data_IF_296565133882
#
_entry.id   IF_296565133882
#
_cell.length_a   1.000
_cell.length_b   1.000
_cell.length_c   1.000
_cell.angle_alpha   90.00
_cell.angle_beta   90.00
_cell.angle_gamma   90.00
#
_symmetry.space_group_name_H-M   'P 1'
#
loop_
_entity.id
_entity.type
_entity.pdbx_description
1 polymer ?
#
# COMPACT_ATOMS: atom_id res chain seq x y z
N UNK A 1 -55.26 16.51 -50.59
CA UNK A 1 -53.96 16.17 -50.49
C UNK A 1 -53.57 16.72 -49.24
N UNK A 2 -53.12 15.75 -47.83
CA UNK A 2 -53.29 16.32 -46.64
C UNK A 2 -51.71 16.62 -46.54
N UNK A 3 -51.43 17.31 -45.75
CA UNK A 3 -50.37 18.65 -45.52
C UNK A 3 -49.52 17.72 -44.44
N UNK A 4 -48.65 16.88 -44.50
CA UNK A 4 -48.02 16.66 -43.51
C UNK A 4 -46.98 17.91 -43.20
N UNK A 5 -46.91 18.51 -41.51
CA UNK A 5 -46.01 18.96 -40.88
C UNK A 5 -44.95 18.63 -40.71
N UNK A 6 -44.16 18.30 -40.92
CA UNK A 6 -42.59 18.10 -40.64
C UNK A 6 -42.32 18.88 -39.17
N UNK A 7 -42.37 18.28 -38.26
CA UNK A 7 -41.66 19.47 -36.89
C UNK A 7 -40.82 18.91 -36.87
N UNK A 8 -39.62 19.43 -37.27
CA UNK A 8 -38.12 19.18 -36.96
C UNK A 8 -37.56 19.44 -35.31
N UNK A 9 -37.73 18.70 -35.06
CA UNK A 9 -37.24 18.62 -33.11
C UNK A 9 -35.54 19.00 -33.24
N UNK A 10 -35.22 20.15 -33.59
CA UNK A 10 -33.48 20.82 -33.20
C UNK A 10 -33.12 20.10 -31.76
N UNK A 11 -33.16 19.01 -31.40
CA UNK A 11 -32.33 18.87 -29.70
C UNK A 11 -30.95 19.65 -29.72
N UNK A 12 -31.03 20.64 -29.27
CA UNK A 12 -29.89 21.54 -29.10
C UNK A 12 -28.69 20.44 -28.08
N UNK A 13 -28.02 20.15 -28.12
CA UNK A 13 -27.14 19.29 -27.74
C UNK A 13 -26.44 20.32 -26.65
N UNK A 14 -26.40 20.18 -25.45
CA UNK A 14 -25.76 21.32 -24.53
C UNK A 14 -24.74 20.49 -24.14
N UNK A 15 -22.97 21.03 -24.91
CA UNK A 15 -21.52 20.34 -24.51
C UNK A 15 -21.57 20.92 -23.21
N UNK A 16 -21.24 19.88 -21.86
CA UNK A 16 -20.84 20.86 -20.97
C UNK A 16 -19.07 20.78 -20.88
N UNK A 17 -18.38 21.88 -21.81
CA UNK A 17 -17.15 21.24 -21.25
C UNK A 17 -16.50 20.58 -20.55
N UNK A 18 -15.97 19.45 -20.66
CA UNK A 18 -14.93 19.12 -19.00
C UNK A 18 -13.94 20.04 -18.70
N UNK A 19 -13.87 20.62 -17.44
CA UNK A 19 -13.37 21.54 -17.04
C UNK A 19 -12.11 20.51 -16.09
N UNK A 20 -11.09 20.73 -16.34
CA UNK A 20 -9.82 19.96 -16.12
C UNK A 20 -9.26 20.90 -14.52
N UNK A 21 -9.10 20.31 -13.41
CA UNK A 21 -8.44 20.44 -12.24
C UNK A 21 -8.87 20.18 -10.93
N UNK A 22 -8.32 20.83 -9.90
CA UNK A 22 -8.16 19.94 -8.39
C UNK A 22 -9.70 20.01 -8.13
N UNK A 23 -10.30 18.66 -7.91
CA UNK A 23 -11.59 18.71 -7.68
C UNK A 23 -11.62 18.03 -5.95
N UNK A 24 -10.24 18.49 -5.15
CA UNK A 24 -11.03 18.26 -3.83
C UNK A 24 -10.93 19.42 -2.66
N UNK A 25 -12.01 19.69 -2.21
CA UNK A 25 -12.39 20.55 -1.83
C UNK A 25 -11.31 21.18 -0.04
N UNK A 26 -10.49 20.18 -0.23
CA UNK A 26 -9.77 19.98 1.11
C UNK A 26 -8.36 20.35 0.61
N UNK A 27 -8.33 20.10 -1.06
CA UNK A 27 -6.62 21.35 -1.07
C UNK A 27 -7.01 22.69 -1.21
N UNK A 28 -5.70 23.22 -1.65
CA UNK A 28 -5.75 25.07 -1.24
C UNK A 28 -5.82 25.35 -3.04
N UNK A 29 -5.73 24.63 -3.64
CA UNK A 29 -6.04 24.68 -5.10
C UNK A 29 -7.73 24.34 -5.78
N UNK A 30 -8.31 24.08 -4.52
CA UNK A 30 -9.62 23.45 -5.24
C UNK A 30 -10.46 24.80 -6.21
N UNK A 31 -10.76 24.00 -7.54
CA UNK A 31 -11.71 24.26 -8.43
C UNK A 31 -13.10 23.77 -8.03
N UNK A 32 -14.23 24.50 -7.72
CA UNK A 32 -15.56 24.01 -7.64
C UNK A 32 -15.80 23.50 -8.86
N UNK A 33 -15.43 24.40 -10.55
CA UNK A 33 -16.01 24.17 -11.63
C UNK A 33 -15.38 22.62 -12.15
N UNK A 34 -14.32 22.24 -11.80
CA UNK A 34 -13.65 21.26 -11.92
C UNK A 34 -14.47 19.70 -12.07
N UNK A 35 -14.54 19.07 -13.26
CA UNK A 35 -15.63 17.95 -13.58
C UNK A 35 -14.36 16.28 -13.66
N UNK A 36 -12.94 17.39 -14.13
CA UNK A 36 -12.20 16.01 -13.91
C UNK A 36 -10.91 16.45 -13.07
N UNK A 37 -10.45 15.61 -12.18
CA UNK A 37 -9.25 15.60 -11.69
C UNK A 37 -8.01 15.55 -12.66
N UNK A 38 -7.30 16.45 -12.91
CA UNK A 38 -5.84 16.36 -13.29
C UNK A 38 -4.87 16.11 -12.60
N UNK A 39 -4.83 16.14 -11.32
CA UNK A 39 -3.73 15.02 -9.96
C UNK A 39 -2.98 16.43 -9.44
N UNK A 40 -3.54 17.88 -9.72
CA UNK A 40 -2.80 19.47 -9.59
C UNK A 40 -3.40 19.73 -8.52
N UNK A 41 -4.16 18.92 -7.15
CA UNK A 41 -4.45 19.52 -5.86
C UNK A 41 -3.43 19.41 -4.83
N UNK A 42 -3.32 20.60 -4.71
CA UNK A 42 -2.16 21.09 -3.53
C UNK A 42 -2.85 21.04 -1.99
N UNK A 43 -1.57 20.21 -0.92
CA UNK A 43 -2.64 20.05 0.51
C UNK A 43 -1.60 20.70 0.96
N UNK A 44 -1.83 21.26 2.14
CA UNK A 44 -1.48 22.17 3.51
C UNK A 44 -0.66 20.26 4.13
N UNK A 45 0.53 20.76 4.49
CA UNK A 45 1.33 19.72 5.04
C UNK A 45 0.86 20.01 6.57
N UNK A 46 0.29 18.58 6.78
CA UNK A 46 -0.20 18.46 8.49
C UNK A 46 0.84 16.98 8.91
N UNK A 47 0.60 17.00 10.20
CA UNK A 47 1.58 16.21 11.05
C UNK A 47 0.05 15.85 11.98
N UNK A 48 -0.35 14.50 12.08
CA UNK A 48 -1.48 13.93 12.64
C UNK A 48 -0.58 12.52 13.92
N UNK A 49 -1.07 12.47 14.86
CA UNK A 49 -0.73 11.90 15.97
C UNK A 49 -1.49 10.39 16.33
N UNK A 50 -0.95 9.16 16.41
CA UNK A 50 -1.81 8.49 16.66
C UNK A 50 -2.97 8.38 18.01
N UNK A 51 -4.30 8.17 18.00
CA UNK A 51 -5.13 7.93 19.02
C UNK A 51 -5.05 6.88 20.44
N UNK A 52 -3.61 6.06 20.12
CA UNK A 52 -3.16 5.00 20.82
C UNK A 52 -2.05 4.53 20.72
N UNK A 53 -1.08 3.77 21.09
CA UNK A 53 0.17 3.16 20.43
C UNK A 53 0.25 2.01 21.27
N UNK A 54 0.35 0.91 21.60
CA UNK A 54 0.55 -0.67 22.28
C UNK A 54 0.99 -1.14 21.73
N UNK A 55 2.25 -2.05 22.70
CA UNK A 55 3.36 -2.79 22.61
C UNK A 55 3.09 -4.05 22.14
N UNK A 56 3.91 -4.21 21.46
CA UNK A 56 3.14 -5.85 20.33
C UNK A 56 3.36 -6.83 20.99
N UNK A 57 3.50 -8.33 21.17
CA UNK A 57 4.01 -9.11 21.93
C UNK A 57 5.81 -9.46 21.15
N UNK A 58 6.67 -10.06 21.88
CA UNK A 58 7.93 -10.30 21.43
C UNK A 58 8.07 -11.35 20.52
N UNK A 59 6.72 -11.77 19.78
CA UNK A 59 6.78 -13.20 18.93
C UNK A 59 6.57 -12.16 17.93
N UNK A 60 6.22 -10.55 17.62
CA UNK A 60 6.20 -10.13 16.60
C UNK A 60 7.08 -8.81 16.45
N UNK A 61 8.60 -9.14 16.79
CA UNK A 61 9.64 -7.84 16.57
C UNK A 61 9.63 -7.28 15.47
N UNK A 62 9.81 -8.06 14.52
CA UNK A 62 9.87 -7.75 12.94
C UNK A 62 8.96 -7.70 11.99
N UNK A 63 7.65 -7.16 12.50
CA UNK A 63 6.00 -7.00 12.00
C UNK A 63 6.95 -5.88 10.95
N UNK A 64 6.47 -6.70 9.17
CA UNK A 64 6.77 -6.36 8.37
C UNK A 64 5.43 -5.67 7.51
N UNK A 65 4.07 -6.76 7.54
CA UNK A 65 2.69 -6.71 6.67
C UNK A 65 1.87 -6.11 7.55
N UNK A 66 0.60 -5.70 7.11
CA UNK A 66 -0.83 -5.76 8.04
C UNK A 66 -2.14 -5.94 7.17
N UNK A 67 -2.80 -6.71 7.33
CA UNK A 67 -3.81 -6.57 6.80
C UNK A 67 -5.37 -6.75 7.68
N UNK A 68 -6.56 -5.99 7.41
CA UNK A 68 -7.51 -6.31 8.06
C UNK A 68 -8.91 -7.86 7.65
N UNK A 69 -8.97 -8.62 8.03
CA UNK A 69 -9.67 -9.68 7.64
C UNK A 69 -9.58 -10.93 8.89
N UNK A 70 -11.12 -11.27 8.64
CA UNK A 70 -12.08 -11.80 9.87
C UNK A 70 -11.98 -11.48 11.21
N UNK A 71 -12.50 -10.08 11.12
CA UNK A 71 -12.31 -9.54 12.51
C UNK A 71 -11.32 -9.40 13.23
N UNK A 72 -9.84 -9.75 12.55
CA UNK A 72 -8.60 -9.64 13.19
C UNK A 72 -7.47 -8.47 12.08
N UNK A 73 -6.46 -8.23 13.07
CA UNK A 73 -5.71 -7.56 11.82
C UNK A 73 -4.23 -8.83 12.03
N UNK A 74 -3.86 -8.70 10.74
CA UNK A 74 -3.28 -10.26 10.20
C UNK A 74 -2.08 -9.19 9.70
N UNK A 75 -0.61 -9.92 10.60
CA UNK A 75 0.78 -9.64 10.68
C UNK A 75 1.71 -10.45 10.42
N UNK A 76 2.91 -10.53 10.10
CA UNK A 76 3.80 -11.64 9.85
C UNK A 76 5.28 -10.68 10.21
N UNK A 77 6.04 -11.75 10.79
CA UNK A 77 7.85 -10.83 10.91
C UNK A 77 8.16 -11.04 9.15
N UNK A 78 9.35 -10.07 9.19
CA UNK A 78 10.35 -10.28 8.25
C UNK A 78 11.63 -11.55 7.75
N UNK A 79 11.64 -12.33 9.34
CA UNK A 79 12.76 -13.14 9.49
C UNK A 79 12.68 -14.60 8.90
N UNK A 80 12.24 -15.96 9.92
CA UNK A 80 12.57 -16.53 9.19
C UNK A 80 11.17 -17.70 9.71
N UNK A 81 10.53 -16.96 10.28
CA UNK A 81 8.92 -17.29 11.06
C UNK A 81 7.83 -17.38 9.94
N UNK A 82 7.10 -18.23 9.86
CA UNK A 82 6.23 -18.65 8.71
C UNK A 82 4.81 -18.54 9.29
N UNK A 83 4.60 -17.85 10.61
CA UNK A 83 3.40 -17.97 10.98
C UNK A 83 2.74 -16.51 10.71
N UNK A 84 1.79 -16.50 10.05
CA UNK A 84 0.98 -15.40 10.59
C UNK A 84 0.10 -15.28 11.84
N UNK A 85 0.00 -14.17 12.16
CA UNK A 85 -0.67 -13.49 13.66
C UNK A 85 -1.88 -12.78 13.80
N UNK A 86 -2.99 -13.40 14.13
CA UNK A 86 -4.34 -12.60 13.67
C UNK A 86 -4.11 -12.02 15.26
N UNK A 87 -4.20 -10.71 15.40
CA UNK A 87 -4.49 -9.63 16.51
C UNK A 87 -5.75 -8.98 16.30
N UNK A 88 -6.32 -8.68 17.67
CA UNK A 88 -7.12 -7.92 17.67
C UNK A 88 -6.79 -6.18 17.75
N UNK A 89 -7.84 -5.25 18.01
CA UNK A 89 -7.48 -4.30 17.94
C UNK A 89 -6.37 -3.54 18.60
N UNK A 90 -6.44 -3.67 19.77
CA UNK A 90 -5.27 -3.65 20.70
C UNK A 90 -3.90 -4.29 20.84
N UNK A 91 -3.82 -5.24 19.25
CA UNK A 91 -2.34 -5.80 19.15
C UNK A 91 -1.96 -7.41 19.99
N UNK A 92 -3.06 -7.79 20.61
CA UNK A 92 -3.59 -9.11 21.05
C UNK A 92 -3.56 -9.81 20.46
N UNK A 93 -2.40 -11.01 20.38
CA UNK A 93 -2.88 -12.17 19.72
C UNK A 93 -3.72 -13.16 20.14
N UNK A 94 -4.49 -13.11 18.93
CA UNK A 94 -5.90 -13.90 18.95
C UNK A 94 -5.98 -15.77 18.18
N UNK A 95 -5.47 -15.32 17.19
CA UNK A 95 -4.54 -16.62 16.51
C UNK A 95 -3.59 -16.45 16.19
N UNK A 96 -2.78 -17.99 15.66
CA UNK A 96 -1.57 -17.81 14.60
C UNK A 96 -2.36 -19.29 14.11
N UNK A 97 -1.69 -19.31 12.71
CA UNK A 97 -1.54 -19.83 11.37
C UNK A 97 -0.11 -19.89 11.01
N UNK A 98 0.36 -21.63 10.96
CA UNK A 98 1.35 -21.74 10.19
C UNK A 98 1.63 -22.06 8.86
N UNK A 99 2.26 -21.40 7.59
CA UNK A 99 2.02 -21.57 6.07
C UNK A 99 3.02 -22.52 5.60
N UNK A 100 3.97 -23.31 6.59
CA UNK A 100 4.43 -24.58 6.71
C UNK A 100 5.11 -24.53 5.24
N UNK A 101 5.70 -23.05 4.79
CA UNK A 101 6.54 -22.93 3.48
C UNK A 101 7.61 -22.01 3.64
N UNK A 102 8.70 -21.93 2.76
CA UNK A 102 9.83 -21.22 3.27
C UNK A 102 9.53 -19.94 3.78
N UNK A 103 10.21 -18.72 4.54
CA UNK A 103 10.40 -17.49 4.30
C UNK A 103 11.68 -17.72 3.99
N UNK A 104 12.30 -16.98 2.58
CA UNK A 104 13.69 -16.10 2.60
C UNK A 104 13.50 -14.67 2.97
N UNK A 105 12.68 -13.76 2.64
CA UNK A 105 12.79 -12.53 3.16
C UNK A 105 11.26 -11.95 2.92
N UNK A 106 10.07 -12.41 3.65
CA UNK A 106 8.92 -11.72 3.40
C UNK A 106 8.72 -9.97 3.97
N UNK A 107 8.56 -9.89 3.17
CA UNK A 107 8.31 -8.18 3.52
C UNK A 107 7.06 -7.54 3.84
N UNK A 108 5.56 -8.39 2.66
CA UNK A 108 4.25 -7.61 2.62
C UNK A 108 2.82 -8.65 2.89
N UNK A 109 1.69 -8.57 3.31
CA UNK A 109 0.80 -8.98 3.10
C UNK A 109 -0.19 -8.12 2.64
N UNK A 110 -1.01 -9.07 1.71
CA UNK A 110 -2.50 -8.12 0.55
C UNK A 110 -3.32 -9.14 0.00
N UNK A 111 -4.41 -8.85 0.23
CA UNK A 111 -5.82 -9.58 0.27
C UNK A 111 -6.10 -9.27 -1.08
N UNK A 112 -7.20 -10.25 -1.32
CA UNK A 112 -8.19 -10.21 -2.51
C UNK A 112 -9.53 -10.40 -2.14
N UNK A 113 -10.60 -10.72 -2.18
CA UNK A 113 -12.08 -11.24 -1.81
C UNK A 113 -11.74 -12.99 -1.07
N UNK A 114 -10.69 -13.56 -1.75
CA UNK A 114 -11.11 -14.93 -2.01
C UNK A 114 -9.24 -15.65 -1.42
N UNK A 115 -8.56 -14.62 -1.70
CA UNK A 115 -6.78 -15.05 -1.15
C UNK A 115 -6.25 -13.81 -0.34
N UNK A 116 -5.16 -14.26 -0.03
CA UNK A 116 -4.29 -13.57 1.02
C UNK A 116 -2.87 -13.73 0.10
N UNK A 117 -1.91 -13.05 0.25
CA UNK A 117 -0.81 -13.03 -0.56
C UNK A 117 0.27 -12.62 0.30
N UNK A 118 1.49 -13.02 0.10
CA UNK A 118 2.40 -12.71 1.12
C UNK A 118 3.67 -12.54 -0.20
N UNK A 119 4.58 -11.16 -0.31
CA UNK A 119 5.78 -11.12 -1.05
C UNK A 119 6.75 -11.59 0.23
N UNK A 120 7.56 -12.68 -0.41
CA UNK A 120 9.09 -12.92 0.00
C UNK A 120 9.87 -12.47 -1.87
N UNK A 121 10.35 -11.27 -1.25
CA UNK A 121 10.62 -10.53 -2.55
C UNK A 121 11.64 -9.50 -1.98
N UNK A 122 12.19 -9.29 -0.82
CA UNK A 122 12.93 -8.51 -0.64
C UNK A 122 14.40 -8.37 -1.12
N UNK A 123 15.29 -7.45 -1.69
CA UNK A 123 16.14 -7.55 -1.89
C UNK A 123 17.72 -6.50 -1.85
N UNK A 124 17.06 -5.84 -0.92
CA UNK A 124 18.26 -5.18 -0.33
C UNK A 124 19.42 -5.48 -0.02
N UNK A 125 19.83 -6.55 0.32
CA UNK A 125 21.41 -6.87 0.62
C UNK A 125 22.43 -6.71 -0.13
N UNK A 126 22.13 -7.43 -1.61
CA UNK A 126 22.86 -7.57 -2.35
C UNK A 126 22.14 -6.97 -3.90
N UNK A 127 20.96 -6.88 -4.05
CA UNK A 127 20.00 -6.79 -4.81
C UNK A 127 20.19 -7.47 -6.62
N UNK A 128 20.48 -8.83 -6.17
CA UNK A 128 20.68 -10.19 -7.02
C UNK A 128 19.77 -11.17 -6.88
N UNK A 129 18.65 -10.94 -6.16
CA UNK A 129 17.69 -11.89 -5.96
C UNK A 129 17.15 -12.45 -7.38
N UNK A 130 16.94 -13.66 -7.52
CA UNK A 130 16.33 -14.51 -8.71
C UNK A 130 15.02 -15.01 -8.20
N UNK A 131 14.67 -14.87 -7.50
CA UNK A 131 13.80 -16.14 -7.11
C UNK A 131 12.41 -15.35 -6.28
N UNK A 132 12.36 -14.16 -6.63
CA UNK A 132 11.15 -13.24 -6.20
C UNK A 132 9.66 -13.72 -6.42
N UNK A 133 8.98 -13.92 -5.07
CA UNK A 133 7.81 -14.44 -5.31
C UNK A 133 6.98 -14.03 -4.59
N UNK A 134 5.40 -14.40 -4.93
CA UNK A 134 4.34 -14.08 -3.90
C UNK A 134 3.33 -15.50 -3.75
N UNK A 135 3.62 -15.61 -2.30
CA UNK A 135 2.53 -17.04 -1.94
C UNK A 135 1.38 -16.41 -2.42
N UNK A 136 0.09 -17.01 -2.49
CA UNK A 136 -1.27 -17.06 -3.21
C UNK A 136 -1.90 -17.89 -2.26
N UNK A 137 -2.35 -17.33 -1.09
CA UNK A 137 -3.17 -18.38 0.03
C UNK A 137 -4.51 -18.30 -0.09
N UNK A 138 -5.18 -19.56 -0.38
CA UNK A 138 -7.14 -19.56 -0.34
C UNK A 138 -7.37 -19.44 1.45
N UNK A 139 -7.87 -18.31 1.07
CA UNK A 139 -8.76 -17.82 2.58
C UNK A 139 -9.71 -19.05 3.31
N UNK A 140 -10.37 -19.58 2.49
CA UNK A 140 -10.87 -20.62 3.09
C UNK A 140 -10.18 -21.42 3.49
N UNK A 141 -9.37 -22.21 3.11
CA UNK A 141 -8.35 -23.04 3.40
C UNK A 141 -7.46 -22.69 4.83
N UNK A 142 -7.05 -21.30 4.49
CA UNK A 142 -6.07 -20.79 5.30
C UNK A 142 -7.11 -20.68 6.79
N UNK A 143 -8.40 -19.97 6.86
CA UNK A 143 -9.40 -19.79 7.92
C UNK A 143 -9.53 -21.59 8.69
N UNK A 144 -9.66 -22.67 8.00
CA UNK A 144 -9.54 -24.07 8.17
C UNK A 144 -7.76 -24.49 9.18
N UNK A 145 -7.01 -23.58 8.75
CA UNK A 145 -5.71 -24.50 9.10
C UNK A 145 -4.96 -24.84 8.30
N UNK A 146 -5.62 -25.29 7.31
CA UNK A 146 -4.78 -25.87 6.32
C UNK A 146 -4.34 -25.03 4.93
N UNK A 147 -3.64 -24.62 4.85
CA UNK A 147 -3.80 -23.51 4.05
C UNK A 147 -3.80 -24.13 2.58
N UNK A 148 -3.73 -23.86 1.20
CA UNK A 148 -3.44 -24.08 0.05
C UNK A 148 -2.78 -22.95 -0.50
N UNK A 149 -1.84 -22.98 -0.90
CA UNK A 149 -0.98 -22.19 -1.20
C UNK A 149 -0.64 -22.71 -2.82
N UNK A 150 -0.80 -21.68 -3.36
CA UNK A 150 0.33 -21.45 -5.05
C UNK A 150 1.18 -20.37 -4.98
N UNK A 151 1.80 -20.14 -5.77
CA UNK A 151 3.19 -19.28 -6.23
C UNK A 151 2.62 -18.37 -7.33
N UNK A 152 3.18 -16.89 -7.28
CA UNK A 152 3.62 -16.14 -8.25
C UNK A 152 5.01 -16.08 -8.09
N UNK A 153 5.68 -16.25 -8.87
CA UNK A 153 7.21 -15.76 -9.30
C UNK A 153 7.28 -14.61 -9.90
N UNK A 154 8.28 -14.04 -10.22
CA UNK A 154 8.24 -12.79 -11.10
C UNK A 154 9.77 -12.33 -11.13
N UNK A 155 9.86 -11.63 -12.53
CA UNK A 155 11.78 -10.75 -12.39
C UNK A 155 11.34 -9.62 -12.93
N UNK A 156 11.66 -8.90 -12.89
CA UNK A 156 11.61 -7.27 -13.26
C UNK A 156 11.77 -6.94 -14.75
N UNK A 157 11.36 -6.48 -15.38
CA UNK A 157 11.00 -6.17 -17.00
C UNK A 157 12.13 -5.85 -17.69
N UNK A 158 13.20 -4.61 -16.17
CA UNK A 158 14.05 -3.63 -16.27
C UNK A 158 15.69 -4.46 -15.89
N UNK A 159 15.60 -5.03 -14.87
CA UNK A 159 16.78 -5.94 -14.28
C UNK A 159 17.19 -6.90 -15.25
N UNK A 160 18.70 -6.15 -15.82
CA UNK A 160 19.15 -7.14 -16.57
C UNK A 160 20.75 -7.23 -15.58
N UNK A 161 21.03 -6.63 -14.64
CA UNK A 161 22.50 -6.89 -14.47
C UNK A 161 21.93 -7.56 -12.91
N UNK A 162 22.39 -8.60 -12.50
CA UNK A 162 22.60 -9.33 -11.41
C UNK A 162 24.04 -9.58 -10.51
N UNK A 163 25.14 -8.75 -10.92
CA UNK A 163 25.98 -8.63 -10.40
C UNK A 163 25.70 -8.03 -8.55
N UNK A 164 26.61 -8.98 -7.76
CA UNK A 164 26.43 -8.60 -6.45
C UNK A 164 26.83 -7.44 -6.21
N UNK A 165 25.98 -6.43 -5.01
CA UNK A 165 26.00 -4.96 -5.29
C UNK A 165 26.32 -4.85 -4.01
N UNK A 166 26.32 -3.23 -3.35
CA UNK A 166 26.54 -3.08 -2.23
C UNK A 166 25.08 -3.07 -1.48
N UNK A 167 24.73 -3.16 -0.36
CA UNK A 167 23.28 -3.50 0.86
C UNK A 167 22.56 -1.77 0.10
N UNK A 168 21.66 -1.67 0.03
CA UNK A 168 20.58 -0.07 -0.44
C UNK A 168 21.31 0.67 -1.28
N UNK A 169 22.12 0.14 -2.32
CA UNK A 169 22.38 0.82 -3.86
C UNK A 169 21.16 0.37 -5.00
N UNK A 170 20.69 -0.83 -5.02
CA UNK A 170 19.90 -1.60 -6.42
C UNK A 170 18.08 -0.27 -6.22
N UNK A 171 17.62 -0.38 -7.46
CA UNK A 171 16.31 -0.40 -7.46
C UNK A 171 15.48 -1.23 -7.31
N UNK A 172 15.48 -2.48 -6.74
CA UNK A 172 15.28 -3.41 -7.25
C UNK A 172 14.56 -4.18 -6.15
N UNK A 173 14.62 -3.28 -4.81
CA UNK A 173 14.12 -4.10 -3.85
C UNK A 173 12.53 -3.94 -3.66
N UNK A 174 12.14 -4.96 -3.28
CA UNK A 174 10.48 -5.03 -3.64
C UNK A 174 10.41 -4.98 -2.20
N UNK A 175 9.20 -4.20 -1.60
CA UNK A 175 8.78 -4.01 -0.31
C UNK A 175 7.18 -3.55 0.00
N UNK A 176 6.48 -3.18 -0.97
CA UNK A 176 5.11 -3.48 -0.95
C UNK A 176 4.18 -3.89 -2.24
N UNK A 177 3.45 -4.33 -2.01
CA UNK A 177 2.64 -4.45 -2.66
C UNK A 177 1.08 -4.33 -2.90
N UNK A 178 0.36 -4.39 -3.91
CA UNK A 178 -1.50 -4.36 -3.91
C UNK A 178 -1.83 -5.25 -4.82
N UNK A 179 -2.99 -5.79 -4.38
CA UNK A 179 -3.36 -6.79 -5.38
C UNK A 179 -5.13 -6.07 -5.84
N UNK A 180 -5.01 -6.30 -7.07
CA UNK A 180 -6.40 -6.57 -7.70
C UNK A 180 -6.91 -7.42 -8.30
N UNK A 181 -8.30 -7.52 -9.15
CA UNK A 181 -8.87 -8.73 -9.29
C UNK A 181 -7.73 -9.42 -10.65
N UNK A 182 -7.13 -8.59 -11.58
CA UNK A 182 -6.46 -9.39 -12.76
C UNK A 182 -5.23 -9.26 -12.26
N UNK A 183 -4.48 -7.60 -11.82
CA UNK A 183 -3.34 -7.39 -11.64
C UNK A 183 -2.83 -7.29 -10.39
N UNK A 184 -1.34 -7.58 -9.79
CA UNK A 184 -0.40 -6.82 -8.41
C UNK A 184 0.37 -6.04 -9.24
N UNK A 185 0.25 -4.91 -8.74
CA UNK A 185 1.43 -3.45 -8.53
C UNK A 185 2.11 -3.76 -7.24
N UNK A 186 3.19 -3.74 -7.82
CA UNK A 186 4.75 -3.84 -6.96
C UNK A 186 5.16 -2.67 -7.16
N UNK A 187 5.93 -1.79 -5.53
CA UNK A 187 6.39 -0.85 -5.11
C UNK A 187 7.73 -0.93 -4.72
N UNK A 188 8.63 -0.98 -5.36
CA UNK A 188 10.52 -1.01 -5.14
C UNK A 188 10.41 0.39 -3.58
N UNK A 189 12.09 -0.22 -2.86
CA UNK A 189 12.26 0.89 -1.85
C UNK A 189 13.50 0.98 -2.88
N UNK A 190 13.55 2.31 -3.34
CA UNK A 190 14.72 3.19 -3.82
C UNK A 190 15.21 3.95 -3.09
N UNK A 191 16.46 3.31 -2.14
CA UNK A 191 17.26 3.62 -1.20
C UNK A 191 18.04 4.92 -1.51
N UNK A 192 18.55 5.08 -2.40
CA UNK A 192 19.54 6.16 -2.71
C UNK A 192 18.42 7.21 -3.27
N UNK A 193 18.12 7.05 -3.92
CA UNK A 193 16.96 8.29 -4.47
C UNK A 193 15.65 8.83 -3.53
N UNK A 194 15.44 7.76 -2.25
CA UNK A 194 14.28 7.98 -1.76
C UNK A 194 12.68 7.73 -2.71
N UNK A 195 12.79 7.37 -3.80
CA UNK A 195 11.61 7.28 -4.62
C UNK A 195 11.27 5.47 -4.48
N UNK A 196 9.99 5.20 -5.09
CA UNK A 196 9.75 4.04 -5.42
C UNK A 196 8.96 4.47 -7.04
N UNK A 197 9.76 2.71 -7.43
CA UNK A 197 9.08 2.23 -8.65
C UNK A 197 8.01 1.36 -8.05
N UNK A 198 6.84 1.56 -9.63
CA UNK A 198 5.66 1.19 -9.45
C UNK A 198 5.70 0.04 -10.96
N UNK A 199 5.74 -1.25 -10.57
CA UNK A 199 5.26 -2.64 -11.46
C UNK A 199 4.54 -3.05 -11.00
N UNK A 200 3.93 -3.53 -12.60
CA UNK A 200 3.15 -4.47 -12.97
C UNK A 200 2.74 -5.96 -13.32
N UNK A 201 1.95 -6.85 -13.04
CA UNK A 201 2.59 -7.87 -13.35
C UNK A 201 0.63 -8.67 -13.31
N UNK A 202 0.80 -9.93 -13.92
CA UNK A 202 -0.33 -10.35 -14.27
C UNK A 202 -1.26 -11.22 -12.54
N UNK A 203 -2.12 -11.02 -11.99
CA UNK A 203 -2.74 -12.39 -10.90
C UNK A 203 -2.76 -13.43 -10.90
N UNK A 204 -1.83 -14.07 -11.60
CA UNK A 204 -1.73 -15.78 -12.17
C UNK A 204 -0.27 -16.17 -11.41
N UNK A 205 -0.79 -17.77 -11.14
CA UNK A 205 0.28 -18.51 -10.64
C UNK A 205 1.28 -18.89 -12.18
N UNK A 206 2.51 -19.37 -11.29
CA UNK A 206 3.65 -19.34 -12.48
C UNK A 206 4.42 -18.40 -12.64
N UNK A 207 5.20 -18.16 -13.55
CA UNK A 207 6.55 -17.24 -13.81
C UNK A 207 5.86 -16.06 -14.50
N UNK A 208 5.85 -14.78 -13.81
CA UNK A 208 5.39 -13.36 -14.29
C UNK A 208 6.29 -12.63 -14.57
N UNK A 209 6.87 -11.69 -15.78
CA UNK A 209 7.26 -10.13 -16.10
C UNK A 209 6.50 -9.13 -15.71
N UNK A 210 7.20 -8.62 -14.37
CA UNK A 210 6.56 -7.63 -13.54
C UNK A 210 7.15 -6.06 -14.73
N UNK A 211 6.29 -5.77 -15.14
CA UNK A 211 6.69 -4.62 -16.11
C UNK A 211 6.38 -3.40 -15.59
N UNK A 212 7.78 -2.69 -16.21
CA UNK A 212 7.29 -1.13 -14.97
C UNK A 212 6.20 -0.29 -15.74
N UNK A 213 6.16 0.51 -14.78
CA UNK A 213 4.86 1.56 -14.90
C UNK A 213 5.72 2.84 -14.94
N UNK A 214 6.07 3.22 -13.86
CA UNK A 214 5.84 4.67 -13.75
C UNK A 214 6.85 4.53 -12.25
N UNK A 215 7.57 5.74 -11.98
CA UNK A 215 8.54 6.56 -10.42
C UNK A 215 7.55 7.37 -10.03
N UNK A 216 7.19 7.19 -8.48
CA UNK A 216 6.68 8.20 -7.49
C UNK A 216 7.59 8.62 -7.00
N UNK A 217 8.02 10.15 -6.83
CA UNK A 217 8.99 10.79 -6.15
C UNK A 217 8.22 10.76 -4.80
N UNK A 218 8.62 10.29 -3.83
CA UNK A 218 7.36 9.85 -2.73
C UNK A 218 8.69 10.92 -1.05
N UNK A 219 9.38 11.36 -1.81
CA UNK A 219 11.07 11.50 -0.67
C UNK A 219 10.74 11.04 0.25
N UNK A 220 10.71 9.31 0.39
CA UNK A 220 11.07 8.49 1.62
C UNK A 220 11.14 7.44 0.86
N UNK A 221 11.34 5.97 1.72
CA UNK A 221 11.01 4.83 1.76
C UNK A 221 9.80 4.11 2.15
N UNK A 222 8.86 3.98 1.17
CA UNK A 222 7.86 2.57 1.18
C UNK A 222 8.35 1.42 1.98
N UNK A 223 7.40 1.00 2.96
CA UNK A 223 7.23 0.19 3.77
C UNK A 223 6.30 -1.12 3.64
N UNK A 224 4.81 -0.18 3.66
CA UNK A 224 3.69 -0.61 3.49
C UNK A 224 2.51 -0.26 2.69
N UNK A 225 1.81 -0.87 2.28
CA UNK A 225 0.24 -0.23 1.77
C UNK A 225 -1.06 -1.19 2.13
N UNK A 226 -2.44 -0.11 1.90
CA UNK A 226 -3.35 -0.71 1.56
C UNK A 226 -4.34 0.05 0.65
N UNK A 227 -5.17 -0.86 0.03
CA UNK A 227 -6.14 -0.35 -0.72
C UNK A 227 -6.97 -0.87 -0.81
N UNK A 228 -7.67 0.19 -0.67
CA UNK A 228 -9.43 0.41 -0.66
C UNK A 228 -9.82 0.16 -1.79
N UNK A 229 -10.31 -0.64 -2.52
CA UNK A 229 -10.83 -0.70 -4.19
C UNK A 229 -12.58 0.14 -4.14
N UNK A 230 -12.87 -0.02 -3.34
CA UNK A 230 -14.72 0.73 -3.33
C UNK A 230 -14.25 2.00 -3.32
N UNK A 231 -13.53 2.73 -2.98
CA UNK A 231 -12.91 3.93 -2.69
C UNK A 231 -12.13 4.51 -3.91
N UNK A 232 -11.19 3.66 -4.47
CA UNK A 232 -10.10 3.75 -5.23
C UNK A 232 -9.26 4.55 -4.65
N UNK A 233 -8.92 4.04 -3.42
CA UNK A 233 -7.33 4.67 -2.59
C UNK A 233 -6.53 4.11 -2.32
N UNK A 234 -5.31 4.23 -2.35
CA UNK A 234 -4.05 3.24 -1.68
C UNK A 234 -3.89 4.54 -0.29
N UNK A 235 -3.08 4.13 0.67
CA UNK A 235 -2.61 4.33 0.76
C UNK A 235 -1.03 3.97 1.72
N UNK A 236 -0.02 4.62 1.09
CA UNK A 236 1.20 4.21 1.38
C UNK A 236 1.82 4.40 3.05
N UNK A 237 2.21 3.58 3.72
CA UNK A 237 3.11 3.98 4.77
C UNK A 237 4.91 3.86 4.63
N UNK A 238 5.15 4.70 5.08
CA UNK A 238 6.93 4.76 5.07
C UNK A 238 7.31 5.97 6.19
N UNK A 239 8.73 6.05 5.75
CA UNK A 239 9.26 6.56 6.80
C UNK A 239 10.79 7.08 5.78
N UNK A 240 11.48 8.27 5.97
CA UNK A 240 12.46 9.07 5.80
C UNK A 240 14.06 8.46 5.73
N UNK A 241 14.65 8.83 4.92
CA UNK A 241 16.13 8.53 5.86
C UNK A 241 16.68 9.23 7.17
N UNK A 242 15.88 10.14 7.76
CA UNK A 242 15.74 10.76 8.95
C UNK A 242 14.48 10.46 9.44
N UNK A 243 14.54 9.50 9.61
CA UNK A 243 13.44 9.06 10.48
C UNK A 243 11.70 9.21 10.50
N UNK A 244 11.60 10.41 9.82
CA UNK A 244 10.55 10.99 9.60
C UNK A 244 9.13 10.46 8.92
N UNK A 245 8.67 9.53 10.00
CA UNK A 245 7.01 8.44 9.38
C UNK A 245 6.33 9.34 8.34
N UNK A 246 5.56 8.98 8.02
CA UNK A 246 4.80 9.47 6.67
C UNK A 246 3.57 8.48 6.52
N UNK A 247 2.57 8.81 5.85
CA UNK A 247 1.61 8.26 5.19
C UNK A 247 1.24 9.06 3.94
N UNK A 248 1.06 8.31 2.36
CA UNK A 248 1.27 8.97 1.63
C UNK A 248 -0.15 8.27 0.77
N UNK A 249 -1.05 8.67 0.17
CA UNK A 249 -2.42 9.01 0.06
C UNK A 249 -2.19 9.13 -1.59
N UNK A 250 -2.69 7.78 -2.21
CA UNK A 250 -3.30 8.01 -3.99
C UNK A 250 -4.54 7.74 -3.84
N UNK A 251 -5.49 8.72 -4.41
CA UNK A 251 -6.95 8.59 -4.52
C UNK A 251 -7.52 9.23 -5.34
N UNK A 252 -9.09 9.11 -6.21
CA UNK A 252 -9.43 10.10 -7.17
C UNK A 252 -8.52 9.83 -8.76
N UNK A 253 -7.92 8.27 -9.03
CA UNK A 253 -6.83 8.43 -9.87
C UNK A 253 -7.92 7.21 -10.78
N UNK A 254 -7.37 7.69 -12.32
CA UNK A 254 -8.41 7.02 -13.42
C UNK A 254 -7.78 5.58 -13.50
N UNK A 255 -8.69 4.79 -13.74
CA UNK A 255 -8.63 3.26 -14.00
C UNK A 255 -7.17 2.77 -12.64
N UNK A 256 -6.46 2.17 -13.18
CA UNK A 256 -4.97 1.70 -12.30
C UNK A 256 -4.15 2.61 -12.62
N UNK A 257 -4.27 4.00 -12.88
CA UNK A 257 -3.07 5.32 -13.20
C UNK A 257 -2.83 5.92 -11.84
N UNK A 258 -2.14 5.54 -11.08
CA UNK A 258 -1.87 5.90 -9.39
C UNK A 258 -1.86 7.46 -8.95
N UNK A 259 -1.14 7.91 -10.52
CA UNK A 259 -0.47 9.15 -9.85
C UNK A 259 -1.30 10.17 -10.78
N UNK A 260 -2.40 9.62 -11.96
CA UNK A 260 -3.48 10.66 -12.60
C UNK A 260 -4.18 11.94 -11.12
N UNK A 261 -4.14 10.36 -9.83
CA UNK A 261 -5.19 11.39 -9.04
C UNK A 261 -4.89 12.70 -8.20
N UNK A 262 -5.11 12.77 -7.12
CA UNK A 262 -4.84 12.92 -5.63
C UNK A 262 -3.63 12.21 -4.73
N UNK A 263 -2.35 13.39 -4.59
CA UNK A 263 -1.49 12.67 -4.30
C UNK A 263 -1.20 13.48 -2.69
N UNK A 264 -0.83 13.02 -1.47
CA UNK A 264 -0.96 13.50 -0.50
C UNK A 264 -0.10 12.69 0.68
N UNK A 265 0.67 13.64 1.14
CA UNK A 265 1.81 13.37 2.10
C UNK A 265 1.40 13.52 3.20
N UNK A 266 0.99 13.03 4.42
CA UNK A 266 0.97 13.20 6.03
C UNK A 266 1.68 12.80 6.92
N UNK A 267 2.56 13.45 7.72
CA UNK A 267 3.53 13.50 8.93
C UNK A 267 2.98 12.49 9.86
N UNK A 268 3.40 11.75 10.21
CA UNK A 268 3.13 11.24 11.65
C UNK A 268 4.02 11.42 12.83
N UNK A 269 3.69 11.97 13.79
CA UNK A 269 4.42 12.17 15.44
C UNK A 269 4.66 10.39 15.56
N UNK A 270 5.20 10.11 15.35
CA UNK A 270 6.18 8.31 15.57
C UNK A 270 7.49 8.80 14.81
N UNK A 271 8.26 9.39 15.62
CA UNK A 271 9.69 9.97 15.02
C UNK A 271 10.50 8.48 15.10
N UNK A 272 11.31 7.74 13.97
CA UNK A 272 12.10 7.22 14.28
C UNK A 272 11.62 5.66 14.44
N UNK A 273 10.31 5.36 14.29
CA UNK A 273 9.59 4.42 14.46
C UNK A 273 9.54 3.38 12.77
N UNK A 274 10.22 2.63 12.90
CA UNK A 274 10.19 1.67 11.54
C UNK A 274 8.96 1.24 11.18
N UNK A 275 7.79 1.77 10.58
CA UNK A 275 6.39 1.22 10.68
C UNK A 275 6.83 0.57 9.02
N UNK A 276 6.04 -0.45 9.01
CA UNK A 276 6.35 -1.21 7.89
C UNK A 276 4.74 -1.81 7.73
N UNK A 277 3.88 -2.32 8.45
CA UNK A 277 2.64 -2.56 8.43
C UNK A 277 1.37 -1.81 8.60
N UNK A 278 0.13 -1.36 7.24
CA UNK A 278 -0.59 -0.98 7.45
C UNK A 278 -2.00 -1.44 7.00
N UNK A 279 -3.05 -1.18 7.56
CA UNK A 279 -4.13 -1.78 7.76
C UNK A 279 -5.34 -0.68 8.02
N UNK A 280 -6.93 -1.20 7.29
CA UNK A 280 -8.09 -0.23 7.83
C UNK A 280 -8.87 -1.35 6.82
N UNK A 281 -10.31 -1.06 8.10
CA UNK A 281 -11.56 -1.68 7.53
C UNK A 281 -12.74 -1.02 7.09
N UNK A 282 -12.53 -0.14 7.09
CA UNK A 282 -12.82 1.12 6.21
C UNK A 282 -12.83 2.44 5.76
N UNK A 283 -11.43 2.09 5.36
CA UNK A 283 -10.83 3.66 4.84
C UNK A 283 -10.75 4.83 5.66
N UNK A 284 -11.05 5.22 6.64
CA UNK A 284 -10.40 6.37 7.54
C UNK A 284 -10.07 6.12 8.83
N UNK A 285 -10.36 4.97 9.53
CA UNK A 285 -9.29 4.59 10.81
C UNK A 285 -8.66 3.53 10.48
N UNK A 286 -7.21 3.66 10.37
CA UNK A 286 -5.93 3.09 10.15
C UNK A 286 -4.71 2.22 11.02
N UNK A 287 -4.82 0.86 11.20
CA UNK A 287 -3.99 0.58 12.07
C UNK A 287 -2.27 0.34 11.70
N UNK A 288 -1.53 0.89 11.79
CA UNK A 288 0.13 0.58 11.45
C UNK A 288 1.03 0.17 12.72
N UNK A 289 1.87 -0.52 12.36
CA UNK A 289 2.44 -1.16 13.12
C UNK A 289 3.77 -0.71 12.72
N UNK A 290 5.08 -1.24 13.16
CA UNK A 290 6.85 -0.36 13.73
C UNK A 290 7.26 -1.78 14.42
N UNK A 291 8.08 -2.32 13.78
CA UNK A 291 9.31 -3.06 14.27
C UNK A 291 10.11 -2.20 15.60
N UNK A 292 10.99 -3.21 16.09
CA UNK A 292 11.70 -3.09 17.16
C UNK A 292 13.21 -2.81 16.76
N UNK A 293 13.30 -0.98 16.66
CA UNK A 293 14.48 -0.56 16.33
C UNK A 293 15.09 -0.16 17.68
N UNK A 294 16.49 -0.46 17.87
CA UNK A 294 17.62 -0.72 19.18
C UNK A 294 18.65 0.23 18.18
N UNK A 295 19.09 1.45 18.60
CA UNK A 295 20.50 1.71 17.83
C UNK A 295 20.88 2.64 19.32
N UNK A 296 21.66 1.56 20.36
CA UNK A 296 22.56 2.06 21.59
C UNK A 296 23.51 2.89 21.55
N UNK A 297 23.83 4.12 22.61
CA UNK A 297 22.79 4.07 23.64
C UNK A 297 21.28 4.89 23.83
N UNK A 298 21.28 5.60 22.20
CA UNK A 298 20.82 6.81 22.07
C UNK A 298 18.86 6.16 21.42
N UNK A 299 18.68 5.23 21.01
CA UNK A 299 17.57 4.84 20.47
C UNK A 299 17.09 3.40 20.61
N UNK A 300 15.66 3.27 21.34
CA UNK A 300 14.78 2.24 21.44
C UNK A 300 13.54 2.18 21.63
N UNK A 301 12.76 2.22 20.30
CA UNK A 301 11.43 2.23 20.14
C UNK A 301 11.52 0.41 19.69
N UNK A 302 10.10 0.34 20.77
CA UNK A 302 9.54 -1.26 20.37
C UNK A 302 8.96 -1.26 19.30
N UNK A 303 8.52 -2.60 19.17
CA UNK A 303 7.51 -2.75 18.17
C UNK A 303 6.11 -2.88 19.18
N UNK A 304 5.49 -1.49 18.06
CA UNK A 304 4.19 -1.14 18.42
C UNK A 304 3.00 -1.47 17.37
N UNK A 305 1.54 -1.29 17.74
CA UNK A 305 0.80 -1.49 17.20
C UNK A 305 0.09 0.31 17.08
N UNK A 306 -0.34 1.28 16.24
CA UNK A 306 -0.65 2.73 16.38
C UNK A 306 -2.00 2.46 16.00
N UNK A 307 -3.30 3.40 16.50
CA UNK A 307 -4.04 3.70 15.82
C UNK A 307 -4.58 5.25 15.46
N UNK A 308 -4.97 5.00 14.23
CA UNK A 308 -5.10 6.98 13.47
C UNK A 308 -6.73 6.58 12.80
N UNK A 309 -7.29 7.83 13.59
CA UNK A 309 -8.13 8.70 12.71
C UNK A 309 -8.37 9.39 11.93
N UNK A 310 -8.19 9.22 10.17
CA UNK A 310 -8.10 10.22 8.91
C UNK A 310 -9.10 10.71 8.58
N UNK A 311 -10.38 10.65 9.36
CA UNK A 311 -11.22 11.15 9.02
C UNK A 311 -11.58 13.09 8.48
N UNK A 312 -10.90 13.40 9.38
CA UNK A 312 -10.89 14.87 8.85
C UNK A 312 -10.33 15.18 7.39
N UNK A 313 -9.62 14.20 6.90
CA UNK A 313 -8.39 13.91 5.84
C UNK A 313 -8.48 13.46 4.83
N UNK A 314 -10.05 12.87 4.29
CA UNK A 314 -10.45 11.37 4.05
C UNK A 314 -11.92 11.55 3.52
N UNK A 315 -13.24 12.17 4.69
CA UNK A 315 -13.99 12.38 4.39
C UNK A 315 -14.34 13.33 3.51
N UNK A 316 -14.48 13.38 2.32
CA UNK A 316 -15.22 14.38 1.52
C UNK A 316 -16.56 14.73 1.67
N UNK A 317 -17.66 13.76 2.53
CA UNK A 317 -18.72 14.39 3.00
C UNK A 317 -18.58 15.07 4.71
N UNK A 318 -17.67 15.79 5.23
CA UNK A 318 -17.73 16.56 6.11
C UNK A 318 -18.03 17.74 5.87
N UNK A 319 -18.50 18.63 4.80
CA UNK A 319 -18.69 19.65 4.38
C UNK A 319 -19.59 19.77 3.20
N UNK A 320 -20.70 18.47 3.00
CA UNK A 320 -22.01 18.45 2.63
C UNK A 320 -22.75 18.58 2.90
#
# INVERSE_FOLDING_TARGET
MLKFFLFFITTISVSYGQISGCTDPLSKNYNPAATINDGSCQYKSVKIKPKYSIRLSDSIKETSGLIAFDGLLWSHNDDHDTTLYGLDSLGKIRKKVILKTGNHNWEEISQDDTHLYIGDFGNNLRGNRTDLHLLKIEKKSFLKGNPVIDTISFSYSDQTDFTAQKGNTTNFDCEVFIVTRDSIYLFSKQWTSSKTSIYVLPNQPGKQLAQYKETLDIAGLVTGATYVASKKRIVLCGYSKTGKTFLYLLYDFKNHNFLTGNKRKIDLKLPFHQIEGIATRDGLHYYITNESLVRKPILNVPQQIHYFDLSALLNSDLDK
#
